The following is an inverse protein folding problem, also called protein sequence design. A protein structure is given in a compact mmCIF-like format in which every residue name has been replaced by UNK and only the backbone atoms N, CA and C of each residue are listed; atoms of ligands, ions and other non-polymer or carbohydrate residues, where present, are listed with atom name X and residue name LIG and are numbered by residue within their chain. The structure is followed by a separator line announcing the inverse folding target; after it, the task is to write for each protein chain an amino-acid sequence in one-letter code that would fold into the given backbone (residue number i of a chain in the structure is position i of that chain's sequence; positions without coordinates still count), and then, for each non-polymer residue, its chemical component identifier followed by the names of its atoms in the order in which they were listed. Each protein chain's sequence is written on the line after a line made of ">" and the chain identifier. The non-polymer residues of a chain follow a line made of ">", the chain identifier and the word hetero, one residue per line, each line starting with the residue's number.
data_IF_744583239995
#
_entry.id   IF_744583239995
#
_cell.length_a   1.000
_cell.length_b   1.000
_cell.length_c   1.000
_cell.angle_alpha   90.00
_cell.angle_beta   90.00
_cell.angle_gamma   90.00
#
_symmetry.space_group_name_H-M   'P 1'
#
loop_
_entity.id
_entity.type
_entity.pdbx_description
1 polymer ?
#
# COMPACT_ATOMS: atom_id res chain seq x y z
N UNK A 1 1.90 6.35 14.45
CA UNK A 1 1.28 5.52 13.24
C UNK A 1 1.79 6.01 11.81
N UNK A 2 2.52 7.41 11.48
CA UNK A 2 2.74 7.55 10.33
C UNK A 2 4.13 7.34 9.55
N UNK A 3 4.83 6.59 10.18
CA UNK A 3 6.11 6.59 9.84
C UNK A 3 6.03 4.99 9.02
N UNK A 4 5.07 4.07 9.31
CA UNK A 4 4.53 3.26 8.41
C UNK A 4 3.76 3.28 6.73
N UNK A 5 3.16 4.00 6.46
CA UNK A 5 2.75 4.10 5.72
C UNK A 5 4.07 4.26 4.81
N UNK A 6 4.90 5.63 4.98
CA UNK A 6 6.10 5.42 4.21
C UNK A 6 7.34 4.66 3.93
N UNK A 7 7.10 3.28 4.72
CA UNK A 7 8.08 2.16 4.86
C UNK A 7 7.35 1.43 3.45
N UNK A 8 5.84 1.31 3.88
CA UNK A 8 5.13 0.04 2.74
C UNK A 8 5.06 0.84 0.97
N UNK A 9 4.65 2.29 1.04
CA UNK A 9 4.81 2.60 -0.24
C UNK A 9 6.72 2.61 -0.48
N UNK A 10 7.69 3.44 0.64
CA UNK A 10 9.08 3.19 -0.13
C UNK A 10 9.49 1.60 -0.29
N UNK A 11 9.23 0.36 -0.01
CA UNK A 11 9.31 -0.72 -0.07
C UNK A 11 8.54 -1.37 -1.69
N UNK A 12 7.75 -0.66 -2.02
CA UNK A 12 6.48 -1.23 -3.43
C UNK A 12 7.75 -0.18 -4.44
N UNK A 13 7.81 0.87 -4.09
CA UNK A 13 8.67 1.95 -4.93
C UNK A 13 10.23 1.17 -5.33
N UNK A 14 10.94 0.88 -4.22
CA UNK A 14 12.20 0.27 -4.55
C UNK A 14 12.31 -0.75 -4.60
N UNK A 15 11.36 -1.91 -4.77
CA UNK A 15 10.99 -3.12 -5.47
C UNK A 15 10.75 -3.12 -7.22
N UNK A 16 10.10 -2.12 -7.34
CA UNK A 16 9.92 -1.48 -8.69
C UNK A 16 11.24 -1.26 -9.46
N UNK A 17 11.90 -0.04 -8.47
CA UNK A 17 13.09 0.45 -9.11
C UNK A 17 14.30 -0.64 -9.19
N UNK A 18 14.22 -2.03 -8.84
CA UNK A 18 15.25 -2.31 -8.45
C UNK A 18 14.61 -3.96 -9.99
N UNK A 19 13.99 -3.22 -10.62
CA UNK A 19 13.14 -4.18 -11.56
C UNK A 19 13.02 -3.75 -13.31
N UNK A 20 14.15 -3.02 -13.46
CA UNK A 20 14.24 -2.18 -14.79
C UNK A 20 13.76 -2.78 -15.78
N UNK A 21 13.87 -4.37 -15.91
CA UNK A 21 12.84 -5.11 -17.51
C UNK A 21 11.45 -4.98 -17.67
N UNK A 22 10.42 -4.11 -16.89
CA UNK A 22 9.02 -4.35 -16.58
C UNK A 22 9.10 -3.46 -17.95
N UNK A 23 9.07 -3.59 -18.67
CA UNK A 23 7.96 -2.10 -20.21
C UNK A 23 6.85 -1.79 -19.72
N UNK A 24 6.36 -1.81 -18.80
CA UNK A 24 5.12 -1.19 -18.15
C UNK A 24 4.91 -1.34 -16.51
N UNK A 25 5.55 -0.31 -15.81
CA UNK A 25 5.10 0.29 -13.96
C UNK A 25 3.68 -0.25 -13.52
N UNK A 26 2.68 -0.09 -14.44
CA UNK A 26 1.23 -0.46 -14.37
C UNK A 26 1.05 -2.00 -14.43
N UNK A 27 1.52 -2.29 -15.72
CA UNK A 27 1.15 -4.23 -15.65
C UNK A 27 1.99 -5.01 -14.77
N UNK A 28 2.96 -4.39 -13.57
CA UNK A 28 3.64 -4.94 -12.58
C UNK A 28 2.68 -4.83 -11.55
N UNK A 29 2.26 -3.50 -11.58
CA UNK A 29 1.55 -3.11 -10.47
C UNK A 29 0.38 -4.35 -10.47
N UNK A 30 -0.59 -4.13 -11.48
CA UNK A 30 -2.20 -4.83 -10.85
C UNK A 30 -1.81 -6.65 -11.01
N UNK A 31 -0.38 -7.07 -11.76
CA UNK A 31 -0.40 -8.28 -11.83
C UNK A 31 0.31 -8.50 -10.27
N UNK A 32 0.55 -7.96 -9.40
CA UNK A 32 1.77 -8.36 -8.59
C UNK A 32 1.37 -8.13 -7.10
N UNK A 33 0.62 -7.18 -7.08
CA UNK A 33 -0.14 -6.31 -5.76
C UNK A 33 -1.83 -5.84 -6.43
N UNK A 34 -2.61 -7.08 -6.34
CA UNK A 34 -4.22 -6.66 -5.86
C UNK A 34 -4.62 -7.27 -4.58
N UNK A 35 -5.17 -6.12 -4.20
CA UNK A 35 -5.55 -6.26 -2.63
C UNK A 35 -7.00 -5.19 -2.56
N UNK A 36 -7.80 -6.09 -2.61
CA UNK A 36 -9.51 -5.70 -2.97
C UNK A 36 -9.86 -5.55 -1.69
N UNK A 37 -11.16 -5.10 -1.60
CA UNK A 37 -12.11 -5.30 0.05
C UNK A 37 -12.61 -6.35 0.39
N UNK A 38 -12.47 -7.45 -0.57
CA UNK A 38 -12.39 -8.91 -0.53
C UNK A 38 -11.44 -9.33 0.72
N UNK A 39 -9.98 -9.00 -0.07
CA UNK A 39 -9.06 -9.24 0.44
C UNK A 39 -8.86 -8.76 2.30
N UNK A 40 -9.25 -7.07 2.00
CA UNK A 40 -9.49 -6.86 3.54
C UNK A 40 -10.01 -7.53 4.69
N UNK A 41 -11.50 -7.63 4.17
CA UNK A 41 -12.26 -8.51 4.87
C UNK A 41 -11.74 -9.82 5.30
N UNK A 42 -11.22 -10.50 4.34
CA UNK A 42 -10.92 -11.91 4.97
C UNK A 42 -9.71 -11.27 5.89
N UNK A 43 -8.15 -10.82 5.75
CA UNK A 43 -7.27 -10.77 6.23
C UNK A 43 -7.53 -10.07 8.19
N UNK A 44 -8.95 -9.01 7.78
CA UNK A 44 -8.92 -8.93 9.20
C UNK A 44 -9.79 -9.59 10.17
N UNK A 45 -11.20 -10.37 8.99
CA UNK A 45 -11.67 -11.06 9.91
C UNK A 45 -10.52 -12.67 10.68
N UNK A 46 -9.94 -12.79 9.57
CA UNK A 46 -8.67 -13.99 10.04
C UNK A 46 -7.73 -13.19 11.45
N UNK A 47 -7.43 -11.66 11.39
CA UNK A 47 -7.02 -11.57 12.58
C UNK A 47 -8.05 -11.41 14.01
N UNK A 48 -9.05 -11.14 13.81
CA UNK A 48 -10.20 -11.55 14.66
C UNK A 48 -9.94 -12.74 14.84
N UNK A 49 -10.60 -13.44 14.53
CA UNK A 49 -10.66 -15.34 14.90
C UNK A 49 -9.34 -15.52 15.71
N UNK A 50 -7.94 -14.81 15.06
CA UNK A 50 -6.95 -15.15 15.95
C UNK A 50 -6.52 -14.38 17.14
N UNK A 51 -7.44 -13.96 17.60
CA UNK A 51 -7.01 -12.86 18.53
C UNK A 51 -7.29 -13.46 19.75
N UNK A 52 -5.95 -13.43 20.70
CA UNK A 52 -5.92 -14.10 21.70
C UNK A 52 -5.54 -12.76 22.54
N UNK A 53 -5.84 -12.40 23.72
CA UNK A 53 -5.25 -11.89 25.28
C UNK A 53 -3.97 -12.34 25.39
N UNK A 54 -3.94 -13.80 25.95
CA UNK A 54 -2.96 -14.23 26.19
C UNK A 54 -1.91 -14.57 25.09
N UNK A 55 -1.77 -14.16 24.00
CA UNK A 55 -0.63 -14.44 22.91
C UNK A 55 0.00 -13.16 23.05
N UNK A 56 -0.24 -11.98 23.04
CA UNK A 56 0.07 -11.14 22.56
C UNK A 56 -0.02 -9.84 23.02
N UNK A 57 0.70 -9.00 23.33
CA UNK A 57 0.81 -7.38 23.72
C UNK A 57 -0.17 -6.46 23.26
N UNK A 58 -0.75 -5.53 23.81
CA UNK A 58 -1.60 -5.09 23.18
C UNK A 58 -1.34 -4.12 22.12
N UNK A 59 -0.32 -3.21 22.06
CA UNK A 59 0.47 -2.58 21.13
C UNK A 59 0.17 -3.68 19.93
N UNK A 60 0.79 -4.94 19.94
CA UNK A 60 0.98 -5.74 18.91
C UNK A 60 -0.43 -6.34 18.16
N UNK A 61 -1.49 -6.43 19.37
CA UNK A 61 -2.93 -7.15 18.68
C UNK A 61 -3.17 -5.57 17.73
N UNK A 62 -3.08 -4.31 18.07
CA UNK A 62 -3.02 -3.47 17.36
C UNK A 62 -2.65 -3.21 16.02
N UNK A 63 -1.33 -3.46 16.19
CA UNK A 63 -0.38 -3.28 15.06
C UNK A 63 -0.88 -4.32 13.96
N UNK A 64 -1.78 -5.14 14.27
CA UNK A 64 -1.87 -6.53 13.37
C UNK A 64 -3.28 -6.33 12.74
N UNK A 65 -4.36 -5.92 13.44
CA UNK A 65 -5.42 -5.56 12.94
C UNK A 65 -5.56 -3.97 12.09
N UNK A 66 -4.63 -2.82 11.98
CA UNK A 66 -3.73 -2.05 11.12
C UNK A 66 -3.34 -2.31 10.10
N UNK A 67 -2.10 -3.90 10.64
CA UNK A 67 -1.56 -3.94 9.30
C UNK A 67 -2.45 -4.61 7.83
N UNK A 68 -3.80 -5.00 8.30
CA UNK A 68 -4.28 -5.39 7.00
C UNK A 68 -5.00 -3.67 6.57
N UNK A 69 -5.30 -3.08 7.54
CA UNK A 69 -6.25 -2.03 6.77
C UNK A 69 -5.29 -0.70 6.51
N UNK A 70 -3.62 -0.86 6.38
CA UNK A 70 -2.83 -0.70 6.02
C UNK A 70 -2.10 -1.01 4.42
N UNK A 71 -2.50 -2.26 4.52
CA UNK A 71 -2.35 -2.88 2.73
C UNK A 71 -3.00 -2.24 1.92
N UNK A 72 -4.64 -2.36 2.33
CA UNK A 72 -5.53 -1.76 1.48
C UNK A 72 -5.68 -0.82 1.24
N UNK A 73 -5.16 0.36 2.34
CA UNK A 73 -5.14 2.17 1.75
C UNK A 73 -4.18 2.13 0.79
N UNK A 74 -2.60 1.55 0.94
CA UNK A 74 -1.13 1.64 0.17
C UNK A 74 -1.92 0.99 -1.09
N UNK A 75 -2.37 -0.17 -1.41
CA UNK A 75 -3.12 -0.49 -2.51
C UNK A 75 -3.98 0.85 -3.07
N UNK A 76 -5.59 1.45 -2.23
CA UNK A 76 -5.89 1.83 -2.75
C UNK A 76 -5.29 3.12 -3.36
N UNK A 77 -4.17 3.74 -2.59
CA UNK A 77 -3.56 5.03 -3.07
C UNK A 77 -3.19 4.87 -4.27
N UNK A 78 -2.21 3.76 -4.61
CA UNK A 78 -1.80 3.77 -5.80
C UNK A 78 -2.50 3.61 -6.51
N UNK A 79 -3.65 2.83 -6.83
CA UNK A 79 -4.49 2.65 -7.67
C UNK A 79 -4.90 4.17 -8.48
N UNK A 80 -5.14 5.06 -6.99
CA UNK A 80 -5.83 6.25 -7.81
C UNK A 80 -4.74 7.20 -8.11
N UNK A 81 -3.75 6.43 -8.15
CA UNK A 81 -2.81 7.64 -8.92
C UNK A 81 -2.11 7.06 -10.37
N UNK A 82 -2.39 5.49 -10.10
CA UNK A 82 -2.95 5.00 -11.80
C UNK A 82 -3.95 5.59 -12.35
N UNK A 83 -4.83 5.99 -11.38
CA UNK A 83 -6.18 6.34 -11.97
C UNK A 83 -6.26 7.82 -12.73
N UNK A 84 -5.51 8.61 -12.17
CA UNK A 84 -4.81 9.90 -12.66
C UNK A 84 -3.91 10.28 -13.43
N UNK A 85 -3.06 9.34 -13.74
CA UNK A 85 -2.12 9.51 -14.69
C UNK A 85 -2.48 8.44 -16.13
N UNK A 86 -3.77 8.25 -15.96
CA UNK A 86 -4.13 7.82 -17.29
C UNK A 86 -5.19 8.76 -17.64
N UNK A 87 -6.14 9.67 -16.38
CA UNK A 87 -7.00 10.64 -16.95
C UNK A 87 -6.03 11.45 -17.40
N UNK A 88 -4.65 11.89 -17.45
CA UNK A 88 -4.05 13.00 -17.96
C UNK A 88 -2.70 12.55 -18.72
N UNK A 89 -2.42 11.62 -19.49
CA UNK A 89 -1.56 10.77 -19.83
C UNK A 89 -0.08 11.18 -19.36
N UNK A 90 -0.34 11.18 -17.71
CA UNK A 90 1.17 11.45 -17.03
C UNK A 90 2.39 9.64 -17.33
N UNK A 91 3.71 10.51 -17.90
CA UNK A 91 4.13 9.47 -17.52
C UNK A 91 4.92 8.90 -15.85
N UNK A 92 4.42 7.89 -15.84
CA UNK A 92 4.86 7.35 -13.97
C UNK A 92 6.01 6.77 -14.08
N UNK A 93 6.89 7.76 -13.99
CA UNK A 93 8.45 7.51 -13.09
C UNK A 93 8.28 7.02 -11.60
N UNK A 94 8.93 6.33 -10.84
CA UNK A 94 9.41 6.22 -9.71
C UNK A 94 9.19 7.22 -8.60
N UNK A 95 10.22 8.28 -9.28
CA UNK A 95 9.96 9.54 -8.36
C UNK A 95 8.79 10.29 -8.50
N UNK A 96 7.87 10.44 -9.56
CA UNK A 96 6.82 10.94 -9.71
C UNK A 96 5.57 10.60 -9.15
N UNK A 97 5.70 8.69 -9.03
CA UNK A 97 4.81 8.35 -7.86
C UNK A 97 5.09 8.72 -6.31
N UNK A 98 6.49 8.70 -6.30
CA UNK A 98 6.76 9.27 -4.97
C UNK A 98 6.43 10.56 -4.76
N UNK A 99 6.95 11.49 -5.36
CA UNK A 99 6.28 12.78 -4.97
C UNK A 99 4.94 12.91 -4.89
N UNK A 100 3.88 12.77 -5.48
CA UNK A 100 2.44 12.27 -5.59
C UNK A 100 1.95 11.82 -4.11
N UNK A 101 2.30 10.48 -4.29
CA UNK A 101 2.28 10.16 -2.71
C UNK A 101 2.72 10.92 -1.73
N UNK A 102 3.84 11.90 -1.55
CA UNK A 102 3.92 12.69 -0.20
C UNK A 102 3.42 13.76 -0.82
N UNK A 103 2.87 14.46 -1.50
CA UNK A 103 1.86 15.29 -1.93
C UNK A 103 0.41 15.00 -1.50
N UNK A 104 -0.14 14.21 -1.97
CA UNK A 104 -1.68 14.14 -1.45
C UNK A 104 -2.35 13.31 -0.37
N UNK A 105 -1.11 12.43 0.05
CA UNK A 105 -1.14 11.44 1.38
C UNK A 105 -0.82 11.62 2.44
N UNK A 106 0.30 12.20 2.46
CA UNK A 106 0.94 12.96 3.23
C UNK A 106 0.04 14.22 4.84
N UNK A 107 -0.28 13.59 5.84
CA UNK A 107 -0.75 14.87 6.39
C UNK A 107 0.25 16.02 6.66
N UNK A 108 -0.53 17.17 5.76
CA UNK A 108 0.25 18.32 6.13
C UNK A 108 0.48 18.82 7.93
N UNK A 109 1.98 18.83 7.71
CA UNK A 109 2.29 19.59 9.65
C UNK A 109 1.92 20.71 9.18
#
# INVERSE_FOLDING_TARGET
>A
MLMYASISINNWCIKWLKNPRLNSPRAYFYRNFKYTLEHLTRDYQAELQLYSDDSWEFPQRAARLSAAVKRYKTYRMLNFIFEIADSIDLDLTPLIVKRLCMRLFWPLG
#
